data_IF_346223844023
#
_entry.id   IF_346223844023
#
_cell.length_a   1.000
_cell.length_b   1.000
_cell.length_c   1.000
_cell.angle_alpha   90.00
_cell.angle_beta   90.00
_cell.angle_gamma   90.00
#
_symmetry.space_group_name_H-M   'P 1'
#
loop_
_entity.id
_entity.type
_entity.pdbx_description
1 polymer ?
#
# COMPACT_ATOMS: atom_id res chain seq x y z
N UNK A 1 -25.03 -4.58 -13.56
CA UNK A 1 -24.84 -3.43 -12.14
C UNK A 1 -23.69 -2.65 -13.08
N UNK A 2 -24.24 -1.41 -13.22
CA UNK A 2 -23.41 -0.10 -13.22
C UNK A 2 -22.13 -0.58 -12.64
N UNK A 3 -20.62 0.33 -12.78
CA UNK A 3 -19.84 0.36 -11.96
C UNK A 3 -20.29 1.89 -11.53
N UNK A 4 -19.81 1.51 -10.53
CA UNK A 4 -19.87 3.33 -9.61
C UNK A 4 -18.53 3.71 -9.65
N UNK A 5 -17.91 4.02 -10.60
CA UNK A 5 -17.14 4.55 -11.00
C UNK A 5 -16.05 5.70 -10.51
N UNK A 6 -17.11 6.71 -9.73
CA UNK A 6 -16.90 7.61 -8.66
C UNK A 6 -16.72 7.62 -7.45
N UNK A 7 -17.34 5.99 -6.97
CA UNK A 7 -17.34 5.89 -5.50
C UNK A 7 -15.86 5.19 -5.61
N UNK A 8 -15.75 4.27 -6.06
CA UNK A 8 -14.60 3.44 -6.67
C UNK A 8 -13.26 4.14 -6.27
N UNK A 9 -13.22 5.25 -7.11
CA UNK A 9 -11.96 6.19 -7.11
C UNK A 9 -11.83 7.04 -6.03
N UNK A 10 -12.75 7.48 -5.44
CA UNK A 10 -13.17 7.92 -4.21
C UNK A 10 -12.30 6.74 -3.18
N UNK A 11 -12.93 5.60 -2.97
CA UNK A 11 -12.53 4.89 -2.18
C UNK A 11 -10.33 4.55 -2.08
N UNK A 12 -10.49 3.88 -3.70
CA UNK A 12 -8.94 4.03 -3.88
C UNK A 12 -8.22 4.79 -3.76
N UNK A 13 -8.54 6.30 -4.11
CA UNK A 13 -7.78 7.58 -3.77
C UNK A 13 -7.62 7.72 -1.73
N UNK A 14 -8.51 7.14 -0.96
CA UNK A 14 -8.24 7.31 0.19
C UNK A 14 -6.97 5.79 0.85
N UNK A 15 -7.48 4.82 0.01
CA UNK A 15 -6.70 3.76 0.43
C UNK A 15 -5.16 4.10 -0.04
N UNK A 16 -4.76 4.88 -1.29
CA UNK A 16 -3.21 5.66 -1.79
C UNK A 16 -2.98 6.61 -0.40
N UNK A 17 -3.75 7.31 -0.28
CA UNK A 17 -3.34 8.08 0.60
C UNK A 17 -3.09 7.42 2.28
N UNK A 18 -3.92 6.59 2.81
CA UNK A 18 -3.43 5.68 4.05
C UNK A 18 -1.94 5.04 3.78
N UNK A 19 -2.08 3.78 2.64
CA UNK A 19 -0.72 3.34 2.67
C UNK A 19 0.39 4.75 2.65
N UNK A 20 0.01 5.53 1.52
CA UNK A 20 1.53 6.33 1.54
C UNK A 20 1.87 6.86 2.84
N UNK A 21 1.19 7.42 3.65
CA UNK A 21 1.19 7.10 5.30
C UNK A 21 1.48 6.10 6.05
N UNK A 22 0.84 5.07 5.86
CA UNK A 22 1.59 3.86 6.81
C UNK A 22 2.73 3.13 6.17
N UNK A 23 3.18 3.28 5.45
CA UNK A 23 5.01 3.20 4.64
C UNK A 23 5.47 4.12 5.04
N UNK A 24 4.97 5.58 5.23
CA UNK A 24 6.09 7.00 5.33
C UNK A 24 7.00 6.55 7.20
N UNK A 25 5.69 6.44 7.72
CA UNK A 25 5.50 6.41 9.33
C UNK A 25 6.05 4.81 9.74
N UNK A 26 5.96 3.64 9.12
CA UNK A 26 6.62 2.40 9.21
C UNK A 26 8.48 2.51 8.85
N UNK A 27 8.50 3.17 7.88
CA UNK A 27 10.27 3.77 7.23
C UNK A 27 10.83 4.43 8.51
N UNK A 28 10.07 5.29 9.28
CA UNK A 28 10.90 5.87 9.91
C UNK A 28 10.94 5.40 11.32
N UNK A 29 9.86 4.39 11.25
CA UNK A 29 10.26 3.67 12.74
C UNK A 29 11.19 1.97 12.70
N UNK A 30 11.98 2.18 12.57
CA UNK A 30 12.95 1.21 11.91
C UNK A 30 13.42 0.77 13.35
N UNK A 31 13.15 -0.82 13.94
CA UNK A 31 13.30 -1.13 14.82
C UNK A 31 14.95 -1.59 15.55
N UNK A 32 15.73 -0.57 16.41
CA UNK A 32 16.87 -0.94 17.17
C UNK A 32 16.54 -1.39 18.10
N UNK A 33 17.59 -2.03 19.03
CA UNK A 33 17.69 -2.31 20.38
C UNK A 33 19.04 -1.78 20.66
N UNK A 34 18.86 -1.20 21.94
CA UNK A 34 20.08 -0.61 22.35
C UNK A 34 21.10 -1.82 22.89
N UNK A 35 22.24 -1.33 22.77
CA UNK A 35 23.78 -1.98 22.96
C UNK A 35 23.30 -2.44 24.36
N UNK A 36 23.51 -4.15 24.61
CA UNK A 36 23.61 -4.68 26.02
C UNK A 36 21.79 -4.67 26.70
N UNK A 37 21.06 -4.09 26.29
CA UNK A 37 19.70 -3.99 26.30
C UNK A 37 19.29 -5.51 26.88
N UNK A 38 19.76 -6.56 25.91
CA UNK A 38 19.21 -7.62 27.21
C UNK A 38 20.13 -8.61 28.24
N UNK A 39 21.66 -7.63 28.75
CA UNK A 39 22.27 -8.34 29.71
C UNK A 39 23.45 -8.85 29.23
N UNK A 40 24.23 -8.55 30.19
CA UNK A 40 25.87 -8.68 29.88
C UNK A 40 25.83 -10.28 28.99
N UNK A 41 25.22 -11.38 29.21
CA UNK A 41 25.26 -12.69 28.91
C UNK A 41 24.29 -13.20 27.94
N UNK A 42 23.46 -11.83 27.29
CA UNK A 42 22.73 -12.28 25.95
C UNK A 42 23.10 -11.37 24.88
N UNK A 43 24.25 -11.44 24.53
CA UNK A 43 24.60 -10.83 23.13
C UNK A 43 24.00 -11.55 22.24
N UNK A 44 24.10 -12.92 22.11
CA UNK A 44 23.46 -13.58 21.13
C UNK A 44 22.36 -13.72 20.73
N UNK A 45 21.36 -13.51 22.09
CA UNK A 45 20.05 -12.97 22.25
C UNK A 45 19.66 -12.06 21.11
N UNK A 46 20.20 -11.47 21.69
CA UNK A 46 19.86 -9.88 21.29
C UNK A 46 20.67 -9.40 19.67
N UNK A 47 21.63 -10.20 19.24
CA UNK A 47 21.43 -10.41 17.87
C UNK A 47 20.62 -11.32 16.98
N UNK A 48 19.86 -12.19 17.28
CA UNK A 48 18.76 -12.93 16.99
C UNK A 48 17.49 -12.04 16.70
N UNK A 49 17.48 -11.15 17.89
CA UNK A 49 16.30 -10.37 18.33
C UNK A 49 16.25 -9.40 17.14
N UNK A 50 17.26 -8.54 16.86
CA UNK A 50 17.49 -7.31 15.80
C UNK A 50 17.43 -8.38 14.40
N UNK A 51 18.47 -9.12 14.15
CA UNK A 51 17.68 -10.15 13.03
C UNK A 51 16.20 -9.86 12.80
N UNK A 52 15.79 -10.58 13.60
CA UNK A 52 14.72 -11.00 13.54
C UNK A 52 13.65 -9.99 13.58
N UNK A 53 13.65 -8.49 13.88
CA UNK A 53 13.18 -7.37 13.76
C UNK A 53 13.76 -6.44 12.36
N UNK A 54 14.55 -6.95 12.20
CA UNK A 54 14.86 -6.45 10.59
C UNK A 54 14.00 -7.09 9.69
N UNK A 55 13.84 -8.49 9.52
CA UNK A 55 13.32 -9.26 8.73
C UNK A 55 11.78 -9.09 8.61
N UNK A 56 10.79 -8.54 9.73
CA UNK A 56 9.64 -8.56 9.84
C UNK A 56 9.70 -6.95 9.13
N UNK A 57 10.29 -6.06 9.64
CA UNK A 57 10.42 -4.97 9.63
C UNK A 57 10.39 -4.83 7.52
N UNK A 58 10.99 -5.58 7.18
CA UNK A 58 11.54 -5.89 5.78
C UNK A 58 10.05 -6.09 5.11
N UNK A 59 9.95 -7.50 5.58
CA UNK A 59 8.55 -8.31 5.16
C UNK A 59 6.93 -7.08 4.90
N UNK A 60 7.18 -6.04 6.02
CA UNK A 60 5.86 -5.25 6.37
C UNK A 60 6.13 -4.10 5.64
N UNK A 61 7.61 -3.74 4.88
CA UNK A 61 7.94 -2.87 4.12
C UNK A 61 7.03 -3.39 2.60
N UNK A 62 7.62 -4.71 2.36
CA UNK A 62 7.03 -4.87 1.41
C UNK A 62 5.79 -5.24 0.75
N UNK A 63 5.06 -5.27 1.94
CA UNK A 63 3.35 -5.37 1.97
C UNK A 63 2.84 -4.20 1.65
N UNK A 64 3.47 -2.82 2.39
CA UNK A 64 3.10 -2.03 1.57
C UNK A 64 3.52 -1.68 0.17
N UNK A 65 4.72 -2.20 0.14
CA UNK A 65 4.69 -1.56 -1.24
C UNK A 65 3.87 -2.45 -2.84
N UNK A 66 3.80 -3.55 -2.06
CA UNK A 66 2.79 -4.36 -3.27
C UNK A 66 1.44 -3.81 -3.17
N UNK A 67 1.06 -3.36 -1.62
CA UNK A 67 -0.28 -2.78 -1.61
C UNK A 67 -0.68 -1.26 -2.21
N UNK A 68 0.56 -0.41 -2.41
CA UNK A 68 0.61 0.74 -3.28
C UNK A 68 0.55 0.78 -4.81
N UNK A 69 1.23 -0.52 -5.33
CA UNK A 69 1.35 -1.00 -6.75
C UNK A 69 -0.01 -1.38 -7.12
N UNK A 70 -0.47 -2.50 -5.92
CA UNK A 70 -2.05 -3.27 -6.57
C UNK A 70 -3.18 -1.94 -6.53
N UNK A 71 -2.99 -0.78 -5.65
CA UNK A 71 -3.79 0.20 -5.39
C UNK A 71 -3.99 1.18 -6.45
N UNK A 72 -2.47 1.54 -7.30
CA UNK A 72 -2.39 2.06 -8.34
C UNK A 72 -2.76 1.30 -9.72
N UNK A 73 -2.72 0.32 -9.40
CA UNK A 73 -2.97 -0.72 -11.02
C UNK A 73 -4.78 -0.65 -10.79
N UNK A 74 -5.44 -0.85 -9.67
CA UNK A 74 -6.66 -0.79 -9.37
C UNK A 74 -7.73 0.43 -9.89
N UNK A 75 -6.64 1.51 -9.38
CA UNK A 75 -6.84 2.89 -10.02
C UNK A 75 -6.99 3.28 -11.32
N UNK A 76 -5.88 3.11 -12.13
CA UNK A 76 -5.80 3.08 -13.77
C UNK A 76 -6.75 1.76 -14.25
N UNK A 77 -7.37 0.80 -13.89
CA UNK A 77 -8.31 -0.20 -14.48
C UNK A 77 -9.81 1.35 -14.13
N UNK A 78 -10.05 1.21 -12.90
CA UNK A 78 -11.24 2.15 -12.68
C UNK A 78 -11.25 3.56 -13.96
N UNK A 79 -10.19 4.10 -13.86
CA UNK A 79 -10.15 5.13 -14.84
C UNK A 79 -10.27 5.09 -16.43
N UNK A 80 -9.55 3.85 -16.66
CA UNK A 80 -10.06 3.34 -17.96
C UNK A 80 -11.83 2.84 -18.66
N UNK A 81 -11.99 2.13 -17.28
CA UNK A 81 -13.46 1.82 -17.61
C UNK A 81 -14.66 3.18 -17.49
N UNK A 82 -13.67 4.14 -16.93
CA UNK A 82 -15.05 5.07 -16.81
C UNK A 82 -15.07 6.18 -18.35
N UNK A 83 -13.41 6.13 -19.09
CA UNK A 83 -12.82 6.26 -20.17
C UNK A 83 -13.91 5.93 -21.27
N UNK A 84 -13.85 4.35 -21.12
CA UNK A 84 -14.84 3.29 -21.98
C UNK A 84 -15.85 3.41 -22.13
N UNK A 85 -16.80 3.90 -20.67
CA UNK A 85 -18.22 4.08 -20.85
C UNK A 85 -18.38 5.63 -21.21
N UNK A 86 -17.73 6.42 -21.09
CA UNK A 86 -17.84 7.95 -21.43
C UNK A 86 -17.91 7.60 -23.07
N UNK A 87 -16.72 7.22 -23.62
CA UNK A 87 -16.66 6.81 -24.78
C UNK A 87 -18.07 6.15 -25.41
N UNK A 88 -18.41 5.07 -25.06
CA UNK A 88 -19.31 4.27 -25.51
C UNK A 88 -20.95 5.45 -25.55
N UNK A 89 -20.96 5.84 -24.46
CA UNK A 89 -22.39 6.55 -24.19
C UNK A 89 -22.12 7.88 -25.73
N UNK A 90 -20.99 8.52 -25.48
CA UNK A 90 -20.97 9.63 -26.82
C UNK A 90 -21.60 8.97 -28.45
N UNK A 91 -21.01 7.65 -27.91
CA UNK A 91 -21.26 7.15 -29.90
C UNK A 91 -22.53 6.45 -29.80
N UNK A 92 -23.44 6.24 -28.63
CA UNK A 92 -24.22 5.06 -28.88
C UNK A 92 -25.89 6.18 -28.13
N UNK A 93 -25.15 7.26 -27.76
CA UNK A 93 -26.18 8.53 -27.57
C UNK A 93 -26.15 9.54 -28.96
N UNK A 94 -25.57 10.03 -30.17
CA UNK A 94 -25.61 10.58 -30.74
C UNK A 94 -26.96 9.94 -32.32
N UNK A 95 -27.55 9.12 -31.70
CA UNK A 95 -28.48 8.37 -32.76
C UNK A 95 -30.07 8.64 -31.74
N UNK A 96 -30.54 9.97 -31.99
CA UNK A 96 -31.57 10.45 -32.04
C UNK A 96 -31.73 11.98 -32.67
#
# INVERSE_FOLDING_TARGET
>A
MALDAAKALAVLTQLSGEVSTQRTSHAAASPHLAPGSTGRDFGAQQAALERLFALLHHQHQRRYDTLADATKKANSQVEAARETEAGNAAAFGGSQ
#
